data_IF_563630222094
#
_entry.id   IF_563630222094
#
_cell.length_a   1.000
_cell.length_b   1.000
_cell.length_c   1.000
_cell.angle_alpha   90.00
_cell.angle_beta   90.00
_cell.angle_gamma   90.00
#
_symmetry.space_group_name_H-M   'P 1'
#
loop_
_entity.id
_entity.type
_entity.pdbx_description
1 polymer ?
#
# COMPACT_ATOMS: atom_id res chain seq x y z
N UNK A 1 -17.13 48.16 2.85
CA UNK A 1 -17.79 48.23 1.71
C UNK A 1 -17.77 47.26 0.62
N UNK A 2 -18.86 46.32 0.73
CA UNK A 2 -19.06 45.35 -0.45
C UNK A 2 -17.69 43.87 -0.20
N UNK A 3 -18.48 42.85 0.85
CA UNK A 3 -19.35 41.91 0.96
C UNK A 3 -19.51 40.38 -0.12
N UNK A 4 -19.77 39.81 -0.08
CA UNK A 4 -20.28 38.22 -0.38
C UNK A 4 -19.77 37.75 -1.28
N UNK A 5 -19.73 35.91 -1.65
CA UNK A 5 -19.97 34.77 -1.11
C UNK A 5 -19.20 34.08 -1.10
N UNK A 6 -18.86 32.78 -0.25
CA UNK A 6 -19.68 31.72 0.18
C UNK A 6 -18.99 31.21 1.32
N UNK A 7 -19.60 30.98 2.45
CA UNK A 7 -19.52 30.20 3.56
C UNK A 7 -21.01 29.39 3.40
N UNK A 8 -21.04 28.38 2.60
CA UNK A 8 -21.96 26.88 2.73
C UNK A 8 -21.73 25.99 1.56
N UNK A 9 -21.22 24.92 1.85
CA UNK A 9 -20.91 23.80 0.96
C UNK A 9 -20.92 22.38 1.97
N UNK A 10 -20.58 22.47 3.20
CA UNK A 10 -20.18 21.04 4.09
C UNK A 10 -21.28 21.19 4.85
N UNK A 11 -22.31 21.39 4.92
CA UNK A 11 -23.84 21.04 5.90
C UNK A 11 -24.77 20.26 5.36
N UNK A 12 -23.96 19.80 3.95
CA UNK A 12 -25.28 19.35 3.16
C UNK A 12 -25.09 17.91 2.88
N UNK A 13 -24.26 17.59 3.31
CA UNK A 13 -23.33 15.90 3.20
C UNK A 13 -23.58 15.15 4.26
N UNK A 14 -24.62 15.71 5.36
CA UNK A 14 -24.59 15.05 6.55
C UNK A 14 -25.86 14.30 7.08
N UNK A 15 -27.14 14.59 6.10
CA UNK A 15 -28.25 14.22 6.23
C UNK A 15 -28.27 13.18 4.85
N UNK A 16 -27.62 12.25 4.79
CA UNK A 16 -28.39 10.57 3.75
C UNK A 16 -27.83 9.69 4.65
N UNK A 17 -27.37 9.69 5.28
CA UNK A 17 -26.63 8.40 6.10
C UNK A 17 -27.24 7.50 6.65
N UNK A 18 -28.59 7.88 6.92
CA UNK A 18 -29.78 6.40 7.38
C UNK A 18 -30.33 6.06 6.06
N UNK A 19 -29.94 5.63 5.11
CA UNK A 19 -30.36 4.27 4.23
C UNK A 19 -29.92 3.28 4.08
N UNK A 20 -30.71 2.36 4.76
CA UNK A 20 -30.61 1.55 5.10
C UNK A 20 -29.79 0.34 4.64
N UNK A 21 -28.94 -0.61 4.95
CA UNK A 21 -28.14 -1.39 4.21
C UNK A 21 -28.54 -1.93 3.82
N UNK A 22 -28.32 -1.82 2.09
CA UNK A 22 -28.80 -2.40 0.67
C UNK A 22 -28.19 -3.70 0.68
N UNK A 23 -29.23 -4.80 0.84
CA UNK A 23 -28.48 -6.26 0.92
C UNK A 23 -27.01 -6.59 -0.21
N UNK A 24 -26.44 -6.98 0.11
CA UNK A 24 -25.20 -7.31 -1.17
C UNK A 24 -25.66 -7.52 -1.98
N UNK A 25 -25.25 -6.14 -3.12
CA UNK A 25 -25.50 -6.18 -4.59
C UNK A 25 -24.55 -7.07 -5.11
N UNK A 26 -24.90 -8.44 -5.56
CA UNK A 26 -23.97 -9.71 -5.84
C UNK A 26 -23.03 -8.79 -7.30
N UNK A 27 -21.93 -8.43 -6.81
CA UNK A 27 -20.69 -8.03 -8.26
C UNK A 27 -21.98 -9.24 -9.04
N UNK A 28 -22.19 -8.26 -9.77
CA UNK A 28 -22.39 -8.61 -11.47
C UNK A 28 -21.45 -9.34 -12.13
N UNK A 29 -21.54 -10.03 -13.08
CA UNK A 29 -20.47 -10.88 -13.62
C UNK A 29 -19.80 -10.48 -14.67
N UNK A 30 -20.90 -9.20 -15.42
CA UNK A 30 -20.41 -8.12 -16.36
C UNK A 30 -19.45 -7.47 -15.90
N UNK A 31 -19.71 -6.63 -14.51
CA UNK A 31 -19.15 -5.76 -13.98
C UNK A 31 -17.25 -6.28 -13.59
N UNK A 32 -17.89 -7.53 -13.23
CA UNK A 32 -16.44 -8.81 -13.13
C UNK A 32 -15.42 -8.33 -14.18
N UNK A 33 -16.28 -9.27 -15.45
CA UNK A 33 -15.26 -8.96 -16.79
C UNK A 33 -14.45 -7.98 -17.20
N UNK A 34 -15.27 -6.96 -17.01
CA UNK A 34 -14.95 -5.26 -17.28
C UNK A 34 -13.58 -4.69 -16.17
N UNK A 35 -13.83 -5.11 -15.14
CA UNK A 35 -12.74 -4.43 -14.31
C UNK A 35 -11.35 -5.52 -14.63
N UNK A 36 -11.46 -6.87 -14.68
CA UNK A 36 -10.47 -7.76 -15.03
C UNK A 36 -9.87 -6.81 -16.52
N UNK A 37 -10.58 -6.66 -17.41
CA UNK A 37 -9.80 -6.18 -18.82
C UNK A 37 -8.99 -4.25 -18.56
N UNK A 38 -9.67 -4.55 -17.51
CA UNK A 38 -9.12 -2.86 -17.33
C UNK A 38 -6.94 -2.80 -16.96
N UNK A 39 -7.14 -2.24 -18.05
CA UNK A 39 -5.21 -1.63 -18.56
C UNK A 39 -4.96 -0.90 -17.65
N UNK A 40 -5.70 0.65 -17.22
CA UNK A 40 -4.98 0.95 -16.23
C UNK A 40 -4.73 1.01 -14.67
N UNK A 41 -4.64 -0.78 -14.09
CA UNK A 41 -4.87 -0.97 -13.29
C UNK A 41 -3.83 -2.99 -13.30
N UNK A 42 -3.30 -2.86 -12.09
CA UNK A 42 -2.94 -4.26 -12.06
C UNK A 42 -3.70 -5.39 -11.54
N UNK A 43 -3.57 -6.84 -12.14
CA UNK A 43 -4.23 -7.38 -11.50
C UNK A 43 -4.39 -7.96 -10.04
N UNK A 44 -3.02 -7.84 -9.12
CA UNK A 44 -3.18 -7.55 -7.72
C UNK A 44 -4.10 -6.47 -7.22
N UNK A 45 -3.63 -5.36 -7.81
CA UNK A 45 -4.55 -4.17 -7.15
C UNK A 45 -6.56 -4.81 -7.78
N UNK A 46 -6.67 -4.63 -8.83
CA UNK A 46 -8.37 -4.77 -9.21
C UNK A 46 -8.44 -6.29 -7.84
N UNK A 47 -7.89 -6.98 -7.88
CA UNK A 47 -8.52 -8.53 -7.37
C UNK A 47 -8.36 -8.08 -5.63
N UNK A 48 -7.03 -7.82 -4.63
CA UNK A 48 -7.18 -7.36 -2.99
C UNK A 48 -8.14 -6.27 -3.06
N UNK A 49 -7.66 -5.16 -3.85
CA UNK A 49 -7.91 -3.74 -3.31
C UNK A 49 -9.26 -3.33 -3.47
N UNK A 50 -9.76 -3.85 -4.83
CA UNK A 50 -11.25 -3.27 -4.98
C UNK A 50 -12.27 -4.29 -4.89
N UNK A 51 -12.02 -6.00 -5.43
CA UNK A 51 -12.75 -6.85 -5.87
C UNK A 51 -13.04 -7.33 -4.10
N UNK A 52 -12.36 -7.66 -3.51
CA UNK A 52 -12.60 -7.94 -2.32
C UNK A 52 -13.17 -6.91 -1.20
N UNK A 53 -12.61 -5.79 -1.62
CA UNK A 53 -13.43 -5.34 -0.59
C UNK A 53 -14.66 -4.82 -1.09
N UNK A 54 -15.45 -4.83 -2.04
CA UNK A 54 -16.40 -4.93 -3.11
C UNK A 54 -17.41 -5.65 -2.76
N UNK A 55 -16.85 -6.97 -2.80
CA UNK A 55 -17.60 -8.19 -2.14
C UNK A 55 -17.94 -8.32 -0.59
N UNK A 56 -17.36 -7.17 -0.04
CA UNK A 56 -17.39 -7.53 1.66
C UNK A 56 -16.31 -8.37 2.51
N UNK A 57 -15.36 -9.04 1.70
CA UNK A 57 -14.78 -10.24 2.28
C UNK A 57 -13.76 -9.48 2.66
N UNK A 58 -13.33 -8.42 2.53
CA UNK A 58 -12.29 -7.57 3.42
C UNK A 58 -12.78 -6.25 3.90
N UNK A 59 -12.61 -5.59 4.66
CA UNK A 59 -13.38 -4.57 5.80
C UNK A 59 -12.62 -3.05 4.67
N UNK A 60 -11.29 -3.16 4.40
CA UNK A 60 -10.47 -1.81 3.85
C UNK A 60 -9.38 -2.58 2.90
N UNK A 61 -8.84 -1.92 1.82
CA UNK A 61 -7.67 -2.22 1.83
C UNK A 61 -6.80 -1.00 1.60
N UNK A 62 -5.06 -0.76 0.50
CA UNK A 62 -5.26 0.23 0.26
C UNK A 62 -3.61 0.11 -0.51
N UNK A 63 -3.55 0.65 -1.86
CA UNK A 63 -2.59 0.70 -3.06
C UNK A 63 -1.67 1.96 -2.71
N UNK A 64 -0.49 1.99 -3.05
CA UNK A 64 0.63 3.11 -3.14
C UNK A 64 0.80 3.80 -4.69
N UNK A 65 0.37 4.75 -4.58
CA UNK A 65 0.48 5.35 -5.95
C UNK A 65 2.36 6.51 -5.92
N UNK A 66 3.34 6.40 -7.11
CA UNK A 66 2.66 5.61 -8.18
C UNK A 66 2.83 4.46 -8.62
N UNK A 67 3.70 4.18 -7.53
CA UNK A 67 4.93 2.27 -7.31
C UNK A 67 3.69 0.89 -7.60
N UNK A 68 2.37 1.33 -7.42
CA UNK A 68 1.23 0.20 -8.04
C UNK A 68 0.50 0.24 -9.15
N UNK A 69 0.89 1.43 -9.91
CA UNK A 69 0.02 1.66 -10.91
C UNK A 69 1.29 0.83 -12.58
N UNK A 70 0.70 0.03 -13.50
CA UNK A 70 1.40 0.14 -14.71
C UNK A 70 1.97 0.33 -15.13
N UNK A 71 1.95 1.99 -14.69
CA UNK A 71 3.09 3.15 -15.82
C UNK A 71 3.98 3.64 -14.50
N UNK A 72 3.59 2.93 -13.52
CA UNK A 72 4.56 3.68 -11.87
C UNK A 72 6.10 4.22 -12.63
N UNK A 73 6.48 3.08 -12.95
CA UNK A 73 8.30 3.65 -13.27
C UNK A 73 8.14 4.87 -13.85
N UNK A 74 7.33 5.18 -15.37
CA UNK A 74 7.29 5.92 -16.17
C UNK A 74 7.28 7.46 -15.21
N UNK A 75 5.70 7.47 -14.36
CA UNK A 75 5.52 8.67 -13.73
C UNK A 75 6.82 8.92 -12.49
N UNK A 76 7.44 8.02 -12.18
CA UNK A 76 8.55 8.30 -11.50
C UNK A 76 9.61 9.28 -11.56
N UNK A 77 9.40 8.55 -12.75
CA UNK A 77 10.41 9.45 -13.91
C UNK A 77 10.65 10.48 -14.24
N UNK A 78 9.07 10.96 -14.87
CA UNK A 78 8.92 12.25 -14.58
C UNK A 78 8.70 13.13 -13.79
N UNK A 79 8.50 12.86 -12.68
CA UNK A 79 8.56 13.40 -11.41
C UNK A 79 10.34 13.77 -11.16
N UNK A 80 11.27 12.86 -11.10
CA UNK A 80 12.42 13.09 -10.84
C UNK A 80 12.94 14.10 -11.77
N UNK A 81 12.85 13.94 -13.12
CA UNK A 81 13.12 14.89 -14.32
C UNK A 81 13.19 16.59 -13.45
N UNK A 82 11.68 16.54 -12.86
CA UNK A 82 11.56 17.77 -12.66
C UNK A 82 12.21 18.43 -11.32
N UNK A 83 12.40 17.75 -10.58
CA UNK A 83 13.87 17.71 -9.30
C UNK A 83 14.58 17.82 -9.41
N UNK A 84 15.25 16.98 -10.40
CA UNK A 84 16.88 16.59 -10.68
C UNK A 84 17.65 17.76 -10.18
N UNK A 85 17.63 18.89 -10.78
CA UNK A 85 18.47 20.41 -10.18
C UNK A 85 18.61 20.63 -9.07
N UNK A 86 17.92 20.74 -8.18
CA UNK A 86 17.18 20.85 -6.61
C UNK A 86 17.43 20.00 -6.04
N UNK A 87 17.64 18.84 -6.41
CA UNK A 87 18.00 17.50 -5.65
C UNK A 87 19.92 17.52 -5.41
N UNK A 88 20.35 17.90 -6.77
CA UNK A 88 21.84 18.31 -6.82
C UNK A 88 22.62 19.07 -6.00
N UNK A 89 21.63 20.62 -6.36
CA UNK A 89 22.04 21.46 -5.64
C UNK A 89 21.77 21.30 -3.98
N UNK A 90 21.20 20.83 -3.50
CA UNK A 90 20.50 20.50 -2.02
C UNK A 90 22.26 19.69 -1.18
N UNK A 91 22.57 18.34 -1.86
CA UNK A 91 23.91 17.84 -1.86
C UNK A 91 25.22 18.51 -1.33
N UNK A 92 25.00 19.53 -2.00
CA UNK A 92 26.31 21.16 -1.94
C UNK A 92 25.98 21.56 -0.94
N UNK A 93 24.94 21.66 -0.23
CA UNK A 93 25.04 22.92 0.85
C UNK A 93 25.38 21.96 2.20
N UNK A 94 26.54 23.08 3.24
CA UNK A 94 26.54 22.59 3.97
C UNK A 94 25.95 23.32 5.01
N UNK A 95 25.07 24.82 4.88
CA UNK A 95 24.57 25.14 5.83
C UNK A 95 23.22 24.64 6.08
N UNK A 96 23.28 24.35 7.42
CA UNK A 96 21.74 24.05 8.16
C UNK A 96 20.54 24.17 7.91
N UNK A 97 20.73 25.50 8.11
CA UNK A 97 19.69 26.39 8.01
C UNK A 97 18.71 26.55 6.61
N UNK A 98 19.69 27.15 5.67
CA UNK A 98 19.39 26.98 4.14
C UNK A 98 19.07 26.10 3.57
N UNK A 99 19.72 24.26 3.59
CA UNK A 99 19.47 23.59 3.50
C UNK A 99 18.26 22.94 4.14
N UNK A 100 17.75 23.05 5.85
CA UNK A 100 16.25 22.82 5.71
C UNK A 100 15.42 23.68 4.81
N UNK A 101 15.54 24.97 4.43
CA UNK A 101 14.65 25.65 4.03
C UNK A 101 14.73 25.21 2.42
N UNK A 102 15.52 25.00 1.88
CA UNK A 102 15.11 24.20 0.46
C UNK A 102 15.19 23.20 0.47
N UNK A 103 15.03 22.06 1.10
CA UNK A 103 14.23 20.94 1.43
C UNK A 103 13.12 21.10 1.23
N UNK A 104 12.23 21.92 2.12
CA UNK A 104 11.05 22.09 2.09
C UNK A 104 10.71 22.56 0.67
N UNK A 105 11.18 23.87 0.40
CA UNK A 105 10.79 24.04 -0.93
C UNK A 105 11.15 22.66 -2.27
N UNK A 106 11.90 22.04 -1.71
CA UNK A 106 12.00 20.76 -2.71
C UNK A 106 10.85 20.29 -2.66
N UNK A 107 10.18 19.69 -1.39
CA UNK A 107 8.80 19.00 -0.87
C UNK A 107 7.98 19.55 -1.87
N UNK A 108 7.81 20.92 -1.21
CA UNK A 108 6.09 21.60 -2.25
C UNK A 108 6.53 21.48 -3.86
N UNK A 109 7.68 21.23 -4.38
CA UNK A 109 7.43 21.39 -5.49
C UNK A 109 7.51 19.86 -6.25
N UNK A 110 7.61 18.94 -5.03
CA UNK A 110 7.52 17.48 -5.56
C UNK A 110 6.49 17.13 -5.56
N UNK A 111 5.30 17.75 -4.70
CA UNK A 111 3.95 17.73 -4.12
C UNK A 111 3.53 18.27 -5.69
N UNK A 112 3.50 19.27 -6.32
CA UNK A 112 3.46 19.77 -7.68
C UNK A 112 3.50 18.89 -8.82
N UNK A 113 4.55 18.69 -9.13
CA UNK A 113 4.90 17.53 -9.78
C UNK A 113 4.25 16.31 -9.66
N UNK A 114 3.61 15.60 -8.73
CA UNK A 114 3.31 14.58 -8.21
C UNK A 114 1.89 14.54 -8.88
N UNK A 115 1.21 15.88 -8.09
CA UNK A 115 -0.50 16.13 -8.57
C UNK A 115 -0.09 16.24 -10.13
N UNK A 116 0.32 17.27 -11.06
CA UNK A 116 0.36 17.31 -12.83
C UNK A 116 0.89 15.94 -12.93
N UNK A 117 1.68 15.17 -12.62
CA UNK A 117 2.02 13.64 -13.68
C UNK A 117 0.85 12.96 -12.99
N UNK A 118 0.70 12.45 -11.71
CA UNK A 118 0.37 11.12 -11.47
C UNK A 118 -1.70 11.38 -11.61
N UNK A 119 -2.29 12.78 -11.39
CA UNK A 119 -3.51 12.84 -11.66
C UNK A 119 -3.81 12.74 -12.85
N UNK A 120 -2.93 13.46 -13.90
CA UNK A 120 -3.29 13.58 -15.06
C UNK A 120 -2.89 12.22 -15.87
N UNK A 121 -2.54 11.06 -15.22
CA UNK A 121 -2.43 9.81 -15.81
C UNK A 121 -3.55 8.83 -15.88
N UNK A 122 -3.67 8.08 -17.16
CA UNK A 122 -4.75 6.95 -17.66
C UNK A 122 -4.59 6.11 -16.46
N UNK A 123 -3.65 5.84 -15.60
CA UNK A 123 -4.00 5.30 -14.40
C UNK A 123 -4.73 5.33 -13.09
N UNK A 124 -4.56 6.54 -12.63
CA UNK A 124 -4.88 7.08 -11.52
C UNK A 124 -6.41 7.65 -11.98
N UNK A 125 -7.18 7.96 -12.93
CA UNK A 125 -8.15 7.82 -13.74
C UNK A 125 -9.32 6.99 -13.45
N UNK A 126 -8.37 5.36 -13.72
CA UNK A 126 -9.35 4.32 -13.93
C UNK A 126 -9.44 3.93 -12.74
N UNK A 127 -8.60 4.41 -11.27
CA UNK A 127 -8.64 3.64 -10.12
C UNK A 127 -9.79 4.74 -9.58
N UNK A 128 -9.68 5.96 -10.19
CA UNK A 128 -10.78 7.01 -9.44
C UNK A 128 -12.52 6.20 -10.12
N UNK A 129 -12.48 6.24 -11.64
CA UNK A 129 -13.18 5.24 -12.09
C UNK A 129 -13.80 4.19 -11.24
N UNK A 130 -13.41 3.34 -11.05
CA UNK A 130 -13.51 1.84 -10.74
C UNK A 130 -13.89 1.86 -8.85
N UNK A 131 -13.60 3.04 -8.72
CA UNK A 131 -13.71 2.96 -6.71
C UNK A 131 -15.18 3.45 -6.79
N UNK A 132 -15.86 4.48 -7.55
CA UNK A 132 -16.85 5.00 -7.81
C UNK A 132 -17.96 3.68 -8.64
N UNK A 133 -17.85 3.10 -9.88
CA UNK A 133 -17.89 1.88 -10.44
C UNK A 133 -19.05 0.82 -9.44
N UNK A 134 -17.63 0.63 -8.32
CA UNK A 134 -18.10 -0.36 -7.24
C UNK A 134 -18.82 0.26 -5.83
N UNK A 135 -19.04 1.24 -5.96
CA UNK A 135 -19.57 2.07 -4.70
C UNK A 135 -18.47 2.35 -3.55
N UNK A 136 -17.26 2.08 -4.00
CA UNK A 136 -16.43 2.18 -2.86
C UNK A 136 -15.82 3.80 -2.65
N UNK A 137 -15.86 4.22 -1.08
CA UNK A 137 -15.20 5.49 -0.74
C UNK A 137 -13.60 5.08 -1.07
N UNK A 138 -13.19 6.40 -1.39
CA UNK A 138 -11.26 6.48 -1.37
C UNK A 138 -10.74 7.06 -0.89
N UNK A 139 -10.33 6.92 0.22
CA UNK A 139 -9.40 8.18 0.72
C UNK A 139 -7.79 8.11 0.53
N UNK A 140 -7.60 9.37 0.10
CA UNK A 140 -5.95 9.62 -0.42
C UNK A 140 -5.00 9.87 1.37
N UNK A 141 -3.95 9.57 1.64
CA UNK A 141 -2.84 9.64 2.68
C UNK A 141 -1.55 9.96 1.95
N UNK A 142 -1.44 11.48 1.99
CA UNK A 142 0.23 11.46 1.70
C UNK A 142 1.17 11.27 2.87
N UNK A 143 2.02 10.30 2.26
CA UNK A 143 3.20 9.45 2.62
C UNK A 143 4.31 9.94 2.89
N UNK A 144 4.85 10.72 1.40
CA UNK A 144 5.76 11.63 1.08
C UNK A 144 5.28 12.12 0.00
N UNK A 145 6.26 13.61 -0.38
CA UNK A 145 5.71 14.44 -1.11
C UNK A 145 4.96 13.92 -3.08
N UNK A 146 5.68 12.48 -3.48
CA UNK A 146 5.76 11.59 -4.07
C UNK A 146 4.84 10.44 -3.96
N UNK A 147 4.68 10.14 -2.84
CA UNK A 147 4.10 8.78 -2.38
C UNK A 147 2.78 8.62 -1.43
N UNK A 148 1.92 8.62 -2.09
CA UNK A 148 0.36 8.58 -1.69
C UNK A 148 -0.08 7.56 -1.60
N UNK A 149 -0.54 7.18 0.03
CA UNK A 149 -1.44 5.39 -0.05
C UNK A 149 -3.25 6.09 -0.57
N UNK A 150 -3.66 5.26 -0.88
CA UNK A 150 -4.89 5.25 -1.52
C UNK A 150 -5.80 4.33 -0.77
N UNK A 151 -6.53 4.59 0.56
CA UNK A 151 -7.40 3.17 1.05
C UNK A 151 -8.73 3.53 0.61
N UNK A 152 -9.30 1.88 0.18
CA UNK A 152 -10.32 2.13 0.11
C UNK A 152 -11.61 0.95 0.84
N UNK A 153 -12.93 1.55 1.18
CA UNK A 153 -13.45 1.04 1.85
C UNK A 153 -14.97 1.25 1.82
N UNK A 154 -15.92 0.24 2.52
CA UNK A 154 -17.45 1.18 1.89
C UNK A 154 -18.26 1.59 3.37
N UNK A 155 -17.55 1.09 4.22
CA UNK A 155 -18.92 1.29 5.17
C UNK A 155 -18.02 2.73 6.13
N UNK A 156 -18.89 3.99 6.86
CA UNK A 156 -17.98 4.72 7.90
C UNK A 156 -17.69 4.10 9.30
N UNK A 157 -18.11 2.79 10.06
CA UNK A 157 -17.23 2.19 10.64
C UNK A 157 -15.90 2.52 10.24
N UNK A 158 -15.46 1.74 9.45
CA UNK A 158 -14.20 1.40 8.95
C UNK A 158 -13.15 2.74 8.62
N UNK A 159 -13.97 4.10 7.81
CA UNK A 159 -13.87 5.42 8.03
C UNK A 159 -12.84 5.67 9.28
N UNK A 160 -13.70 5.72 10.40
CA UNK A 160 -13.69 5.78 11.79
C UNK A 160 -12.28 5.26 12.25
N UNK A 161 -12.04 3.87 12.34
CA UNK A 161 -10.76 3.41 12.31
C UNK A 161 -9.94 4.03 11.57
N UNK A 162 -9.88 3.98 10.16
CA UNK A 162 -9.23 4.55 9.10
C UNK A 162 -8.19 6.31 9.79
N UNK A 163 -9.33 7.23 10.35
CA UNK A 163 -9.01 8.07 10.47
C UNK A 163 -8.29 7.98 12.09
N UNK A 164 -8.73 6.85 12.93
CA UNK A 164 -7.42 6.80 14.08
C UNK A 164 -6.33 6.47 13.14
N UNK A 165 -5.85 5.45 12.43
CA UNK A 165 -4.75 4.73 12.25
C UNK A 165 -4.01 6.24 11.67
N UNK A 166 -4.31 6.87 10.82
CA UNK A 166 -3.69 7.91 9.98
C UNK A 166 -3.50 9.22 11.52
N UNK A 167 -4.11 9.18 11.98
CA UNK A 167 -3.60 10.27 13.02
C UNK A 167 -2.10 9.38 14.31
N UNK A 168 -2.74 7.96 13.89
CA UNK A 168 -1.01 7.24 14.68
C UNK A 168 -0.17 7.43 14.01
N UNK A 169 -0.79 7.38 12.76
CA UNK A 169 1.43 7.12 11.81
C UNK A 169 1.55 8.84 11.91
N UNK A 170 0.73 9.33 11.37
CA UNK A 170 1.21 11.23 11.81
C UNK A 170 2.04 11.02 13.00
N UNK A 171 1.64 10.52 13.99
CA UNK A 171 2.48 10.70 15.21
C UNK A 171 3.49 10.38 15.70
N UNK A 172 3.88 8.93 15.09
CA UNK A 172 4.49 8.28 15.15
C UNK A 172 5.90 9.01 14.05
N UNK A 173 5.20 9.84 12.95
CA UNK A 173 6.38 10.40 12.02
C UNK A 173 6.81 11.31 12.73
N UNK A 174 6.03 12.45 13.47
CA UNK A 174 6.14 13.69 14.20
C UNK A 174 7.17 13.30 15.02
N UNK A 175 6.92 12.58 16.26
CA UNK A 175 7.88 12.21 16.75
C UNK A 175 9.54 11.88 16.40
N UNK A 176 9.53 10.72 15.72
CA UNK A 176 10.66 10.39 14.90
C UNK A 176 11.76 11.38 14.31
N UNK A 177 11.04 12.32 13.88
CA UNK A 177 11.80 13.72 13.31
C UNK A 177 12.19 14.40 14.38
N UNK A 178 11.34 14.58 15.57
CA UNK A 178 11.61 15.27 16.90
C UNK A 178 12.83 14.77 17.43
N UNK A 179 12.86 13.26 17.22
CA UNK A 179 13.68 12.91 18.44
C UNK A 179 14.91 11.72 17.80
N UNK A 180 14.79 12.00 16.24
CA UNK A 180 15.86 11.17 16.05
C UNK A 180 17.43 11.67 16.09
N UNK A 181 18.24 11.26 16.76
CA UNK A 181 19.68 11.13 16.87
C UNK A 181 20.35 10.75 15.77
N UNK A 182 21.33 11.72 15.62
CA UNK A 182 22.69 11.35 14.28
C UNK A 182 22.69 10.06 14.36
N UNK A 183 22.71 9.15 15.41
CA UNK A 183 23.15 7.69 15.49
C UNK A 183 22.00 7.04 14.91
N UNK A 184 20.67 7.54 14.87
CA UNK A 184 19.59 6.40 14.40
C UNK A 184 19.52 5.57 12.76
N UNK A 185 19.54 4.42 13.01
CA UNK A 185 19.52 3.80 11.42
C UNK A 185 18.87 4.81 10.72
N UNK A 186 18.82 4.86 9.12
CA UNK A 186 18.03 5.52 8.59
C UNK A 186 17.01 5.00 8.07
N UNK A 187 17.32 3.45 7.43
CA UNK A 187 16.57 2.51 7.34
C UNK A 187 14.57 2.72 8.53
N UNK A 188 15.29 2.53 9.93
CA UNK A 188 14.25 3.55 10.89
C UNK A 188 12.90 4.46 10.45
N UNK A 189 14.04 5.36 9.96
CA UNK A 189 13.33 7.16 9.50
C UNK A 189 12.13 6.61 8.20
N UNK A 190 12.68 5.29 7.82
CA UNK A 190 11.97 5.83 5.66
C UNK A 190 10.69 5.01 6.69
N UNK A 191 10.24 4.29 7.34
CA UNK A 191 9.13 3.53 7.78
C UNK A 191 8.69 3.43 9.47
N UNK A 192 8.92 4.61 10.02
CA UNK A 192 9.12 4.25 11.58
C UNK A 192 7.45 3.32 11.70
N UNK A 193 6.64 3.62 11.04
CA UNK A 193 5.08 3.19 11.59
C UNK A 193 5.49 1.68 11.84
N UNK A 194 6.51 1.07 10.82
CA UNK A 194 6.47 -0.27 11.22
C UNK A 194 6.95 -1.30 12.34
N UNK A 195 7.64 -0.45 13.64
CA UNK A 195 8.24 -0.21 14.70
C UNK A 195 7.11 -0.76 15.58
N UNK A 196 6.09 0.07 15.15
CA UNK A 196 4.95 0.39 16.18
C UNK A 196 4.04 -0.67 15.95
N UNK A 197 4.03 -1.43 17.34
CA UNK A 197 2.95 -2.55 17.74
C UNK A 197 1.68 -1.82 17.60
N UNK A 198 1.24 -0.84 18.02
CA UNK A 198 -0.24 -0.49 18.15
C UNK A 198 -0.62 -0.25 16.56
N UNK A 199 0.36 0.76 15.60
CA UNK A 199 -0.01 0.78 14.25
C UNK A 199 -0.07 -0.62 13.13
N UNK A 200 0.79 -1.63 13.48
CA UNK A 200 1.21 -2.73 13.02
C UNK A 200 -0.52 -3.56 13.07
N UNK A 201 -0.70 -3.54 14.56
CA UNK A 201 -2.29 -4.14 14.93
C UNK A 201 -3.35 -3.57 14.50
N UNK A 202 -3.49 -1.98 14.50
CA UNK A 202 -4.64 -1.15 13.71
C UNK A 202 -4.78 -1.62 12.45
N UNK A 203 -3.78 -1.55 11.69
CA UNK A 203 -3.37 -1.93 10.01
C UNK A 203 -3.85 -3.12 10.06
N UNK A 204 -3.31 -4.12 10.56
CA UNK A 204 -3.51 -5.62 10.58
C UNK A 204 -4.95 -6.03 10.74
N UNK A 205 -5.72 -5.06 11.80
CA UNK A 205 -7.14 -5.68 11.59
C UNK A 205 -8.01 -4.75 10.94
N UNK A 206 -7.62 -3.66 10.01
CA UNK A 206 -8.77 -3.00 9.27
C UNK A 206 -8.02 -3.84 7.94
N UNK A 207 -7.03 -3.99 8.02
CA UNK A 207 -7.00 -4.99 6.70
C UNK A 207 -7.35 -6.27 6.50
N UNK A 208 -7.96 -6.90 7.68
CA UNK A 208 -8.75 -8.18 7.89
C UNK A 208 -7.85 -9.14 7.88
N UNK A 209 -6.18 -8.96 8.37
CA UNK A 209 -5.42 -9.65 8.65
C UNK A 209 -5.69 -10.79 9.73
N UNK A 210 -5.14 -12.39 9.73
CA UNK A 210 -5.18 -13.31 11.03
C UNK A 210 -4.57 -12.39 12.13
N UNK A 211 -4.94 -12.58 13.48
CA UNK A 211 -4.55 -11.56 14.46
C UNK A 211 -3.17 -12.66 14.73
N UNK A 212 -3.40 -13.93 14.65
CA UNK A 212 -1.45 -14.79 14.99
C UNK A 212 -0.36 -14.15 13.89
N UNK A 213 -0.80 -13.68 12.35
CA UNK A 213 0.10 -13.50 11.38
C UNK A 213 0.31 -12.11 11.93
N UNK A 214 -0.52 -11.44 12.05
CA UNK A 214 0.13 -9.95 12.61
C UNK A 214 1.00 -9.75 13.71
N UNK A 215 0.34 -10.65 14.87
CA UNK A 215 1.22 -10.96 16.40
C UNK A 215 2.80 -11.70 15.71
N UNK A 216 2.69 -12.25 14.92
CA UNK A 216 3.92 -12.95 14.27
C UNK A 216 4.96 -12.07 13.70
N UNK A 217 4.10 -10.95 12.62
CA UNK A 217 4.65 -9.66 12.18
C UNK A 217 5.39 -8.77 13.13
N UNK A 218 4.57 -8.55 13.91
CA UNK A 218 5.07 -7.66 15.35
C UNK A 218 6.64 -8.50 15.61
N UNK A 219 6.53 -9.27 16.06
CA UNK A 219 7.07 -10.03 17.16
C UNK A 219 9.18 -10.12 16.46
N UNK A 220 8.63 -10.17 14.68
CA UNK A 220 10.00 -10.34 13.94
C UNK A 220 10.43 -8.95 13.75
N UNK A 221 9.59 -7.57 13.59
CA UNK A 221 9.65 -6.42 13.34
C UNK A 221 10.64 -5.51 14.64
N UNK A 222 10.38 -6.32 15.31
CA UNK A 222 10.44 -5.50 16.73
C UNK A 222 12.16 -6.71 17.50
N UNK A 223 12.05 -7.74 16.79
CA UNK A 223 13.30 -8.74 16.56
C UNK A 223 14.68 -8.30 15.64
N UNK A 224 15.62 -8.36 16.92
CA UNK A 224 17.17 -7.72 16.17
C UNK A 224 17.82 -9.36 15.39
N UNK A 225 16.70 -10.67 15.92
CA UNK A 225 17.92 -11.80 15.45
C UNK A 225 17.19 -12.25 13.98
N UNK A 226 15.86 -11.88 14.10
CA UNK A 226 15.23 -12.25 12.24
C UNK A 226 14.02 -11.33 11.82
N UNK A 227 14.28 -11.22 10.88
CA UNK A 227 13.97 -10.58 9.85
C UNK A 227 12.45 -11.62 9.27
N UNK A 228 11.22 -10.92 9.15
CA UNK A 228 10.16 -11.12 8.44
C UNK A 228 10.05 -11.88 7.44
N UNK A 229 11.08 -11.11 6.32
CA UNK A 229 11.31 -11.80 5.02
C UNK A 229 12.08 -12.86 4.92
N UNK A 230 13.19 -13.05 5.51
CA UNK A 230 14.13 -13.81 6.19
C UNK A 230 13.12 -15.10 6.54
N UNK A 231 12.65 -14.68 7.86
CA UNK A 231 11.79 -16.10 8.39
C UNK A 231 10.63 -16.87 7.06
N UNK A 232 9.81 -16.14 6.85
CA UNK A 232 8.56 -16.72 5.33
C UNK A 232 9.34 -17.25 4.43
N UNK A 233 10.70 -16.59 4.16
CA UNK A 233 11.36 -17.55 3.04
C UNK A 233 11.90 -18.63 3.36
N UNK A 234 12.83 -18.49 4.82
CA UNK A 234 13.28 -19.84 5.21
C UNK A 234 12.29 -21.17 5.63
N UNK A 235 11.34 -20.43 6.35
CA UNK A 235 9.98 -21.43 6.67
C UNK A 235 9.69 -22.20 5.40
N UNK A 236 9.45 -21.30 4.19
CA UNK A 236 8.87 -22.20 2.48
C UNK A 236 10.31 -22.83 2.48
N UNK A 237 11.08 -22.96 2.45
CA UNK A 237 12.21 -23.76 1.76
C UNK A 237 12.35 -25.03 2.42
N UNK A 238 12.56 -24.49 3.85
CA UNK A 238 12.42 -25.66 5.01
C UNK A 238 11.22 -26.80 4.99
N UNK A 239 9.98 -26.46 4.34
CA UNK A 239 8.60 -27.00 4.58
C UNK A 239 8.79 -28.12 3.25
N UNK A 240 9.52 -26.96 2.37
CA UNK A 240 10.05 -27.89 0.67
C UNK A 240 10.77 -29.25 1.51
N UNK A 241 11.70 -29.01 1.87
CA UNK A 241 13.03 -29.81 2.07
C UNK A 241 12.07 -31.21 3.26
N UNK A 242 11.52 -30.61 3.55
CA UNK A 242 10.52 -31.93 4.42
C UNK A 242 9.83 -32.55 3.67
N UNK A 243 9.45 -32.06 2.40
CA UNK A 243 8.61 -32.98 1.55
C UNK A 243 6.94 -32.50 2.06
N UNK A 244 6.68 -31.10 2.66
CA UNK A 244 5.58 -30.57 3.01
C UNK A 244 5.44 -29.42 1.39
N UNK A 245 4.07 -29.14 1.59
CA UNK A 245 3.50 -28.40 0.71
C UNK A 245 2.99 -27.08 1.25
N UNK A 246 3.72 -25.89 1.37
CA UNK A 246 2.99 -24.50 1.34
C UNK A 246 1.79 -24.22 0.96
N UNK A 247 0.58 -23.89 1.48
CA UNK A 247 -0.65 -23.54 1.17
C UNK A 247 -0.51 -22.26 0.34
N UNK A 248 -0.70 -22.07 -0.72
CA UNK A 248 -1.05 -20.69 -1.58
C UNK A 248 -2.12 -19.84 -1.06
N UNK A 249 -3.38 -20.25 -0.34
CA UNK A 249 -4.11 -19.60 0.59
C UNK A 249 -4.08 -19.01 1.80
N UNK A 250 -2.59 -19.45 2.17
CA UNK A 250 -1.92 -18.38 2.89
C UNK A 250 -1.09 -17.00 2.79
N UNK A 251 -1.26 -17.11 1.28
CA UNK A 251 -0.64 -16.03 1.20
C UNK A 251 -0.74 -14.59 0.32
N UNK A 252 -1.95 -14.35 0.40
CA UNK A 252 -2.77 -13.45 -0.16
C UNK A 252 -2.16 -12.86 -1.30
N UNK A 253 -2.92 -12.07 -2.32
CA UNK A 253 -2.03 -11.27 -3.13
C UNK A 253 -1.15 -10.66 -3.45
N UNK A 254 -0.49 -10.29 -2.33
CA UNK A 254 0.56 -9.40 -2.11
C UNK A 254 0.94 -9.08 -0.56
N UNK A 255 2.25 -8.84 -0.44
CA UNK A 255 3.11 -7.99 0.65
C UNK A 255 1.91 -8.56 1.92
N UNK A 256 1.85 -9.87 2.28
CA UNK A 256 1.51 -10.44 3.17
C UNK A 256 2.56 -11.76 3.22
N UNK A 257 3.00 -11.40 4.78
CA UNK A 257 3.67 -12.69 4.84
C UNK A 257 3.21 -13.77 6.22
N UNK A 258 2.35 -15.05 6.55
CA UNK A 258 1.69 -15.58 7.57
C UNK A 258 2.70 -16.14 8.30
N UNK A 259 2.16 -16.31 9.52
CA UNK A 259 3.13 -16.83 10.48
C UNK A 259 3.85 -18.46 10.28
N UNK A 260 3.16 -19.25 9.55
CA UNK A 260 3.75 -20.06 9.19
C UNK A 260 3.20 -20.25 7.48
N UNK A 261 4.04 -21.58 6.49
CA UNK A 261 3.04 -21.23 5.08
C UNK A 261 2.03 -22.29 5.20
N UNK A 262 1.85 -22.95 6.37
CA UNK A 262 -0.08 -23.59 6.03
C UNK A 262 -0.98 -23.09 7.72
N UNK A 263 -0.30 -21.62 7.60
CA UNK A 263 -1.79 -20.83 8.53
C UNK A 263 -2.68 -21.21 8.65
N UNK A 264 -3.60 -22.23 9.02
CA UNK A 264 -5.35 -21.91 9.35
C UNK A 264 -6.00 -21.00 8.80
N UNK A 265 -5.62 -20.11 9.67
CA UNK A 265 -6.49 -18.48 9.56
C UNK A 265 -6.38 -17.69 8.53
N UNK A 266 -5.33 -17.76 8.08
CA UNK A 266 -5.10 -17.41 6.58
C UNK A 266 -5.05 -18.06 5.37
N UNK A 267 -5.37 -19.30 5.65
CA UNK A 267 -6.02 -20.44 4.55
C UNK A 267 -7.28 -20.49 4.35
N UNK A 268 -7.56 -20.36 5.64
CA UNK A 268 -9.34 -20.53 5.86
C UNK A 268 -9.86 -18.75 5.07
N UNK A 269 -9.21 -17.66 4.99
CA UNK A 269 -9.40 -16.40 4.65
C UNK A 269 -9.65 -16.23 3.22
N UNK A 270 -7.69 -16.94 2.52
CA UNK A 270 -7.76 -16.91 1.53
C UNK A 270 -8.76 -18.05 0.69
N UNK A 271 -9.69 -19.19 0.75
CA UNK A 271 -10.40 -20.15 0.49
C UNK A 271 -11.52 -19.32 0.47
N UNK A 272 -12.07 -18.34 1.12
CA UNK A 272 -13.27 -17.77 1.81
C UNK A 272 -13.27 -16.68 0.42
N UNK A 273 -12.27 -15.86 0.21
CA UNK A 273 -11.79 -14.92 -1.07
C UNK A 273 -12.38 -15.68 -2.57
N UNK A 274 -11.13 -17.18 -2.35
CA UNK A 274 -11.74 -17.43 -3.95
C UNK A 274 -12.81 -18.06 -3.97
N UNK A 275 -13.95 -18.63 -2.90
CA UNK A 275 -14.84 -19.03 -3.55
C UNK A 275 -15.99 -17.72 -3.71
N UNK A 276 -15.84 -16.99 -2.83
CA UNK A 276 -16.24 -15.67 -3.13
C UNK A 276 -16.11 -14.88 -4.82
N UNK A 277 -14.87 -15.00 -5.16
CA UNK A 277 -14.77 -15.11 -6.52
C UNK A 277 -15.21 -15.86 -7.67
N UNK A 278 -14.96 -17.03 -7.24
CA UNK A 278 -15.72 -17.98 -7.91
C UNK A 278 -17.05 -18.45 -8.22
N UNK A 279 -18.11 -17.63 -7.40
CA UNK A 279 -19.44 -17.27 -7.20
C UNK A 279 -19.86 -16.76 -8.05
N UNK A 280 -18.66 -15.21 -8.23
CA UNK A 280 -18.96 -14.44 -9.30
C UNK A 280 -18.63 -14.61 -10.90
N UNK A 281 -17.60 -15.22 -11.13
CA UNK A 281 -17.01 -15.72 -12.23
C UNK A 281 -15.87 -16.55 -12.11
N UNK A 282 -15.87 -17.79 -12.60
CA UNK A 282 -15.28 -18.87 -12.24
C UNK A 282 -13.64 -18.45 -12.67
N UNK A 283 -13.68 -17.47 -13.35
CA UNK A 283 -11.75 -16.88 -14.31
C UNK A 283 -11.60 -16.11 -12.92
N UNK A 284 -12.62 -15.22 -12.41
CA UNK A 284 -11.81 -14.25 -10.94
C UNK A 284 -11.21 -15.23 -9.99
N UNK A 285 -11.85 -16.34 -9.86
CA UNK A 285 -11.12 -17.77 -8.39
C UNK A 285 -9.97 -17.91 -9.57
N UNK A 286 -10.05 -18.34 -10.31
CA UNK A 286 -8.67 -19.13 -11.19
C UNK A 286 -7.44 -17.56 -11.09
N UNK A 287 -7.64 -16.25 -11.52
CA UNK A 287 -6.65 -14.90 -11.57
C UNK A 287 -6.38 -15.00 -10.36
N UNK A 288 -7.29 -15.10 -9.61
CA UNK A 288 -6.90 -15.15 -7.69
C UNK A 288 -5.63 -16.20 -7.31
N UNK A 289 -6.15 -17.40 -7.44
CA UNK A 289 -5.46 -18.53 -7.06
C UNK A 289 -3.68 -18.42 -8.17
N UNK A 290 -3.88 -17.78 -9.06
CA UNK A 290 -2.55 -17.48 -9.58
C UNK A 290 -1.75 -16.73 -9.44
N UNK A 291 -2.49 -15.12 -9.05
CA UNK A 291 -1.87 -14.41 -8.20
C UNK A 291 -1.24 -15.25 -6.86
N UNK A 292 -2.09 -15.86 -5.53
CA UNK A 292 -1.34 -16.36 -4.97
C UNK A 292 -0.03 -17.64 -5.08
N UNK A 293 -0.17 -18.32 -6.05
CA UNK A 293 0.76 -18.43 -6.15
C UNK A 293 2.22 -18.12 -6.54
N UNK A 294 2.06 -16.89 -7.22
CA UNK A 294 3.33 -15.71 -7.63
C UNK A 294 3.74 -15.15 -6.64
N UNK A 295 2.79 -14.92 -5.55
CA UNK A 295 3.33 -14.23 -4.46
C UNK A 295 3.73 -14.88 -3.42
N UNK A 296 3.48 -16.84 -3.48
CA UNK A 296 4.54 -17.35 -2.69
C UNK A 296 5.34 -17.70 -3.39
N UNK A 297 5.83 -17.84 -4.62
CA UNK A 297 6.84 -17.80 -5.12
C UNK A 297 7.63 -16.54 -4.84
N UNK A 298 7.20 -15.55 -4.73
CA UNK A 298 8.16 -14.06 -4.77
C UNK A 298 8.40 -13.67 -3.35
N UNK A 299 7.40 -14.62 -2.12
CA UNK A 299 7.93 -14.74 -0.60
C UNK A 299 9.40 -15.87 -0.14
N UNK A 300 8.90 -16.50 -1.34
CA UNK A 300 10.27 -17.57 -0.98
C UNK A 300 11.70 -17.18 -1.41
N UNK A 301 11.87 -16.05 -2.67
CA UNK A 301 12.84 -15.74 -2.94
C UNK A 301 13.15 -13.99 -2.93
N UNK A 302 12.05 -13.54 -1.91
CA UNK A 302 12.14 -11.72 -1.00
C UNK A 302 13.20 -11.77 -0.85
N UNK A 303 14.17 -12.51 0.12
CA UNK A 303 15.41 -11.75 0.72
C UNK A 303 16.28 -11.68 -0.38
N UNK A 304 16.37 -12.86 -1.65
CA UNK A 304 17.14 -12.03 -2.65
C UNK A 304 17.04 -11.05 -3.67
N UNK A 305 15.99 -10.81 -3.75
CA UNK A 305 14.84 -9.66 -4.43
C UNK A 305 15.43 -8.51 -3.64
N UNK A 306 15.60 -8.49 -2.68
CA UNK A 306 15.68 -7.08 -1.86
C UNK A 306 17.34 -6.97 -2.02
N UNK A 307 18.35 -8.08 -1.72
CA UNK A 307 19.88 -7.84 -2.50
C UNK A 307 19.60 -7.32 -3.42
N UNK A 308 19.29 -8.00 -4.27
CA UNK A 308 19.39 -7.45 -6.11
C UNK A 308 18.79 -6.08 -6.48
N UNK A 309 17.70 -5.62 -5.37
CA UNK A 309 17.34 -3.94 -5.84
C UNK A 309 18.30 -3.06 -4.88
N UNK A 310 18.78 -3.56 -3.65
CA UNK A 310 19.57 -2.70 -3.24
C UNK A 310 21.06 -2.22 -3.84
N UNK A 311 21.39 -3.28 -4.45
CA UNK A 311 22.90 -3.07 -5.43
C UNK A 311 22.69 -2.74 -6.81
N UNK A 312 21.83 -2.48 -7.56
CA UNK A 312 20.49 -1.88 -8.42
C UNK A 312 20.43 -0.42 -7.79
N UNK A 313 20.12 0.26 -6.58
CA UNK A 313 19.77 1.24 -5.89
C UNK A 313 21.59 2.15 -5.76
N UNK A 314 21.95 0.98 -5.55
CA UNK A 314 23.49 1.47 -5.22
C UNK A 314 24.61 2.04 -6.44
N UNK A 315 24.47 1.02 -7.67
CA UNK A 315 25.21 1.37 -9.00
C UNK A 315 24.26 2.09 -9.34
N UNK A 316 23.16 3.03 -9.51
CA UNK A 316 22.12 3.95 -9.69
C UNK A 316 23.05 5.27 -8.97
N UNK A 317 23.23 5.34 -7.71
CA UNK A 317 23.94 6.42 -6.72
C UNK A 317 25.03 6.35 -7.42
N UNK A 318 25.87 5.69 -7.61
CA UNK A 318 26.94 6.16 -7.94
C UNK A 318 27.20 6.55 -9.08
N UNK A 319 26.70 6.50 -9.87
CA UNK A 319 26.17 6.98 -11.28
C UNK A 319 25.34 8.23 -11.53
N UNK A 320 24.84 8.16 -10.32
CA UNK A 320 24.05 9.61 -9.83
C UNK A 320 25.66 10.62 -9.41
N UNK A 321 26.20 10.05 -9.15
CA UNK A 321 27.83 10.88 -8.18
C UNK A 321 28.52 11.46 -9.21
N UNK A 322 28.49 10.75 -10.39
CA UNK A 322 29.48 10.87 -11.08
C UNK A 322 30.46 9.89 -10.64
N UNK A 323 30.49 9.11 -9.58
CA UNK A 323 31.60 8.18 -9.22
C UNK A 323 32.10 7.06 -10.16
N UNK A 324 32.00 6.81 -11.12
CA UNK A 324 32.27 5.54 -11.99
C UNK A 324 33.68 5.63 -12.69
#
# INVERSE_FOLDING_TARGET
MHVYLHKHSYLLMGLLSNLGEKPQSMLAEELAKEILNETGMLDEVKLEDYLMVALGVRPCSFFTAPAEFPDGPELGRKIDEVSYRNFVNLTKITDMGLRRKLVSKLKEKLRGAFKSVVYASPSYKAHLRWAKKLGLRMREVEIRPTIHEFYLFRGGETERKLKKLIGIKENIRKDVFRFASPSTPKHLLIYPEDLSPEYVTSIGELLGYPECCVERYVENRLSEATNVEDRASSQIKESKKRGEKPDPFAYFVRGFFPCNPICQNAVKIGRRVYEAFRAVDPLLGSCYLECLRKNLETVEDYPELIKAHEEKLRERWHAYLGET
#
